data_IF_834335778216
#
_entry.id   IF_834335778216
#
_cell.length_a   1.000
_cell.length_b   1.000
_cell.length_c   1.000
_cell.angle_alpha   90.00
_cell.angle_beta   90.00
_cell.angle_gamma   90.00
#
_symmetry.space_group_name_H-M   'P 1'
#
loop_
_entity.id
_entity.type
_entity.pdbx_description
1 polymer ?
#
# COMPACT_ATOMS: atom_id res chain seq x y z
N UNK A 1 7.65 -24.35 3.18
CA UNK A 1 8.66 -23.78 2.66
C UNK A 1 8.90 -22.57 2.79
N UNK A 2 9.87 -22.59 3.08
CA UNK A 2 10.48 -21.04 3.77
C UNK A 2 10.63 -19.88 2.70
N UNK A 3 10.38 -18.46 2.95
CA UNK A 3 10.23 -18.03 1.92
C UNK A 3 10.98 -17.01 1.62
N UNK A 4 11.07 -16.17 0.65
CA UNK A 4 12.91 -15.58 0.31
C UNK A 4 13.18 -14.55 1.58
N UNK A 5 14.28 -14.80 1.31
CA UNK A 5 15.21 -13.52 2.39
C UNK A 5 15.74 -12.63 1.77
N UNK A 6 14.70 -11.81 2.25
CA UNK A 6 14.83 -9.66 1.78
C UNK A 6 15.43 -9.09 2.45
N UNK A 7 15.94 -9.41 3.80
CA UNK A 7 17.50 -8.94 4.22
C UNK A 7 16.47 -8.44 5.44
N UNK A 8 17.37 -7.39 6.18
CA UNK A 8 16.92 -6.74 7.90
C UNK A 8 16.36 -5.13 7.21
N UNK A 9 16.12 -4.78 5.94
CA UNK A 9 15.51 -3.23 5.79
C UNK A 9 14.27 -3.40 6.23
N UNK A 10 13.46 -2.37 7.30
CA UNK A 10 12.11 -2.57 8.05
C UNK A 10 12.07 -1.05 8.42
N UNK A 11 10.21 -1.12 8.02
CA UNK A 11 9.88 -0.15 8.53
C UNK A 11 8.92 -0.30 10.41
N UNK A 12 9.03 -0.04 11.09
CA UNK A 12 8.02 -0.28 12.25
C UNK A 12 6.83 0.40 11.96
N UNK A 13 5.48 -0.32 12.07
CA UNK A 13 4.03 0.17 11.94
C UNK A 13 3.32 0.16 13.42
N UNK A 14 2.19 0.75 13.57
CA UNK A 14 1.54 0.85 14.25
C UNK A 14 0.95 -0.70 14.21
N UNK A 15 0.77 -1.70 14.53
CA UNK A 15 0.54 -3.21 14.81
C UNK A 15 0.35 -3.76 15.97
N UNK A 16 0.02 -4.81 16.73
CA UNK A 16 0.34 -5.42 17.39
C UNK A 16 0.70 -6.86 17.16
N UNK A 17 0.82 -7.61 16.10
CA UNK A 17 0.39 -8.55 15.30
C UNK A 17 2.22 -8.80 14.67
N UNK A 18 2.79 -9.59 15.31
CA UNK A 18 4.23 -9.78 14.58
C UNK A 18 4.19 -10.29 13.28
N UNK A 19 3.43 -11.01 12.50
CA UNK A 19 3.57 -11.57 11.30
C UNK A 19 2.90 -10.35 10.22
N UNK A 20 1.77 -9.55 10.86
CA UNK A 20 1.65 -8.58 9.62
C UNK A 20 2.65 -7.13 10.14
N UNK A 21 3.35 -7.16 10.77
CA UNK A 21 4.85 -6.10 10.79
C UNK A 21 5.66 -6.95 9.77
N UNK A 22 5.60 -8.16 10.05
CA UNK A 22 6.69 -9.45 9.20
C UNK A 22 6.06 -9.23 7.49
N UNK A 23 5.08 -8.77 7.33
CA UNK A 23 4.52 -9.47 5.95
C UNK A 23 4.47 -7.35 5.32
N UNK A 24 4.46 -6.55 6.41
CA UNK A 24 4.85 -5.46 5.87
C UNK A 24 5.86 -4.94 5.74
N UNK A 25 6.58 -5.57 6.21
CA UNK A 25 8.70 -5.37 6.04
C UNK A 25 8.93 -5.87 4.63
N UNK A 26 8.48 -6.79 4.60
CA UNK A 26 8.38 -7.79 2.93
C UNK A 26 7.92 -7.06 1.96
N UNK A 27 6.53 -6.70 2.06
CA UNK A 27 6.14 -5.73 0.81
C UNK A 27 6.62 -4.56 0.28
N UNK A 28 7.24 -3.87 1.67
CA UNK A 28 7.94 -2.38 1.52
C UNK A 28 9.13 -3.24 0.59
N UNK A 29 10.44 -4.41 1.08
CA UNK A 29 11.04 -4.50 0.58
C UNK A 29 10.92 -4.88 -0.75
N UNK A 30 10.07 -5.60 -1.68
CA UNK A 30 9.24 -5.71 -2.76
C UNK A 30 9.13 -4.63 -3.21
N UNK A 31 8.52 -3.72 -2.95
CA UNK A 31 7.86 -2.47 -3.59
C UNK A 31 9.58 -1.39 -3.95
N UNK A 32 10.29 -1.43 -2.37
CA UNK A 32 11.96 -0.82 -3.36
C UNK A 32 12.60 -1.38 -4.44
N UNK A 33 11.96 -2.99 -4.27
CA UNK A 33 12.94 -3.78 -5.40
C UNK A 33 12.35 -3.45 -6.49
N UNK A 34 11.06 -2.88 -6.46
CA UNK A 34 10.55 -2.80 -8.16
C UNK A 34 9.62 -3.47 -8.16
N UNK A 35 9.16 -4.66 -7.31
CA UNK A 35 8.57 -5.47 -7.63
C UNK A 35 6.96 -5.43 -7.10
N UNK A 36 6.11 -4.63 -7.62
CA UNK A 36 5.33 -3.91 -7.05
C UNK A 36 3.75 -5.10 -6.91
N UNK A 37 3.52 -6.10 -7.66
CA UNK A 37 2.71 -7.37 -7.48
C UNK A 37 2.74 -8.03 -6.57
N UNK A 38 3.77 -8.45 -5.94
CA UNK A 38 4.33 -8.56 -4.90
C UNK A 38 4.67 -8.06 -3.84
N UNK A 39 4.69 -6.90 -3.63
CA UNK A 39 4.69 -5.71 -2.43
C UNK A 39 3.13 -6.38 -2.26
N UNK A 40 1.78 -5.62 -3.17
CA UNK A 40 -0.05 -6.24 -3.11
C UNK A 40 0.60 -6.94 -2.44
N UNK A 41 0.52 -8.21 -2.61
CA UNK A 41 0.41 -9.15 -2.09
C UNK A 41 0.80 -9.60 -0.65
N UNK A 42 1.96 -9.51 -0.16
CA UNK A 42 2.67 -9.34 1.44
C UNK A 42 1.52 -8.11 1.93
N UNK A 43 1.34 -6.83 1.48
CA UNK A 43 0.29 -5.97 2.25
C UNK A 43 -0.63 -7.04 2.35
N UNK A 44 -1.70 -7.18 1.15
CA UNK A 44 -2.69 -8.04 1.58
C UNK A 44 -2.35 -9.02 2.52
N UNK A 45 -1.44 -9.46 2.81
CA UNK A 45 -1.16 -10.63 3.96
C UNK A 45 -1.28 -10.17 4.83
N UNK A 46 -0.63 -8.82 5.53
CA UNK A 46 -0.58 -8.07 6.44
C UNK A 46 -1.46 -7.67 6.66
N UNK A 47 -2.47 -7.10 6.15
CA UNK A 47 -3.99 -7.00 6.39
C UNK A 47 -4.80 -8.38 6.85
N UNK A 48 -4.70 -8.99 6.54
CA UNK A 48 -5.32 -10.38 7.19
C UNK A 48 -4.78 -11.01 8.36
N UNK A 49 -3.47 -10.82 8.60
CA UNK A 49 -2.93 -11.36 9.62
C UNK A 49 -3.32 -9.85 10.64
N UNK A 50 -3.30 -8.80 10.54
CA UNK A 50 -4.20 -7.60 11.70
C UNK A 50 -5.21 -6.62 10.37
N UNK A 51 -6.39 -6.88 10.75
CA UNK A 51 -7.46 -6.27 9.78
C UNK A 51 -7.33 -4.66 10.38
N UNK A 52 -6.73 -4.49 11.86
CA UNK A 52 -6.53 -3.03 12.22
C UNK A 52 -5.09 -2.20 11.93
N UNK A 53 -4.05 -3.53 11.08
CA UNK A 53 -3.42 -2.31 10.67
C UNK A 53 -3.20 -1.40 9.32
N UNK A 54 -3.52 -0.41 9.47
CA UNK A 54 -3.42 1.13 8.81
C UNK A 54 -2.47 0.96 8.05
N UNK A 55 -1.28 0.38 8.24
CA UNK A 55 -0.01 0.31 6.63
C UNK A 55 -0.38 -0.44 6.05
N UNK A 56 -1.13 -1.89 6.34
CA UNK A 56 -0.92 -2.54 5.66
C UNK A 56 -1.83 -2.49 4.32
N UNK A 57 -3.49 -1.34 4.98
CA UNK A 57 -3.74 -1.04 3.88
C UNK A 57 -3.32 0.30 3.03
N UNK A 58 -2.70 0.82 3.61
CA UNK A 58 -1.97 1.98 2.85
C UNK A 58 -0.46 1.54 1.82
N UNK A 59 -0.11 0.85 1.97
CA UNK A 59 0.92 -0.34 1.54
C UNK A 59 0.23 -0.76 0.10
N UNK A 60 -1.04 -1.33 0.07
CA UNK A 60 -1.50 -2.14 -0.76
C UNK A 60 -2.03 -0.50 -2.08
N UNK A 61 -2.61 0.19 -1.31
CA UNK A 61 -2.75 2.15 -2.18
C UNK A 61 -1.33 2.33 -2.58
N UNK A 62 -0.54 2.05 -1.98
CA UNK A 62 1.21 2.95 -2.28
C UNK A 62 1.61 2.06 -3.71
N UNK A 63 1.55 0.78 -3.62
CA UNK A 63 2.59 -0.33 -4.32
C UNK A 63 1.18 -0.13 -5.90
N UNK A 64 0.08 -0.16 -5.66
CA UNK A 64 -0.86 -0.12 -7.12
C UNK A 64 -0.95 0.77 -7.97
N UNK A 65 -0.32 2.48 -7.36
CA UNK A 65 -0.39 3.08 -7.86
C UNK A 65 0.65 3.32 -8.94
N UNK A 66 1.30 4.41 -9.03
CA UNK A 66 1.80 4.19 -10.35
C UNK A 66 3.36 4.94 -9.88
N UNK A 67 4.59 4.32 -10.66
CA UNK A 67 5.82 3.79 -10.11
C UNK A 67 6.79 4.35 -11.15
N UNK A 68 8.46 4.44 -11.42
CA UNK A 68 9.17 4.52 -11.99
C UNK A 68 8.75 3.99 -12.79
N UNK A 69 8.86 2.80 -12.96
CA UNK A 69 8.61 1.68 -14.14
C UNK A 69 7.34 2.02 -14.92
N UNK A 70 6.12 2.34 -14.50
CA UNK A 70 4.62 2.35 -14.75
C UNK A 70 4.38 3.85 -14.23
N UNK A 71 4.63 4.84 -15.25
CA UNK A 71 4.16 6.36 -15.11
C UNK A 71 2.46 5.89 -15.82
N UNK A 72 1.07 6.77 -15.25
CA UNK A 72 0.02 6.54 -15.50
C UNK A 72 -0.37 6.52 -16.78
N UNK A 73 0.18 7.39 -17.52
CA UNK A 73 -0.02 7.25 -19.06
C UNK A 73 0.60 5.53 -19.64
N UNK A 74 1.15 4.91 -19.04
CA UNK A 74 1.49 3.77 -19.47
C UNK A 74 0.57 2.53 -19.11
N UNK A 75 -0.45 3.09 -18.15
CA UNK A 75 -1.67 1.87 -17.99
C UNK A 75 -2.68 1.97 -19.10
N UNK A 76 -2.95 0.81 -19.50
CA UNK A 76 -4.17 0.68 -20.24
C UNK A 76 -5.65 1.33 -19.49
N UNK A 77 -6.77 1.61 -20.41
CA UNK A 77 -8.23 2.04 -19.41
C UNK A 77 -8.51 0.97 -18.46
N UNK A 78 -8.43 -0.33 -18.96
CA UNK A 78 -9.48 -1.60 -17.85
C UNK A 78 -8.07 -1.66 -16.69
N UNK A 79 -6.72 -1.69 -16.36
CA UNK A 79 -5.36 -1.54 -16.04
C UNK A 79 -5.57 -0.24 -14.72
N UNK A 80 -5.85 0.81 -15.94
CA UNK A 80 -6.21 1.52 -14.89
C UNK A 80 -7.13 2.30 -13.62
N UNK A 81 -8.13 1.73 -14.37
CA UNK A 81 -9.23 1.90 -13.53
C UNK A 81 -9.44 0.47 -12.13
N UNK A 82 -8.92 -0.91 -12.85
CA UNK A 82 -8.75 -1.50 -11.35
C UNK A 82 -8.02 -1.06 -10.53
N UNK A 83 -7.11 -0.61 -11.01
CA UNK A 83 -5.57 0.07 -9.93
C UNK A 83 -6.10 1.45 -9.31
N UNK A 84 -6.60 2.10 -9.63
CA UNK A 84 -7.33 2.81 -8.68
C UNK A 84 -8.59 2.82 -8.45
N UNK A 85 -9.39 1.92 -8.29
CA UNK A 85 -10.50 1.33 -7.63
C UNK A 85 -9.50 0.20 -6.36
N UNK A 86 -8.75 -0.40 -6.75
CA UNK A 86 -7.82 -0.58 -5.42
C UNK A 86 -7.08 -0.12 -4.14
N UNK A 87 -6.83 0.67 -5.31
CA UNK A 87 -6.13 2.09 -4.68
C UNK A 87 -7.05 2.76 -3.35
N UNK A 88 -8.31 3.33 -3.85
CA UNK A 88 -9.25 3.81 -3.42
C UNK A 88 -10.10 2.85 -1.94
N UNK A 89 -10.30 1.45 -2.56
CA UNK A 89 -10.54 0.87 -1.89
C UNK A 89 -9.75 0.48 -0.29
N UNK A 90 -8.82 0.27 -0.54
CA UNK A 90 -7.31 -0.03 0.39
C UNK A 90 -7.45 1.73 1.11
N UNK A 91 -7.73 2.67 0.98
CA UNK A 91 -7.58 3.89 1.48
C UNK A 91 -8.32 3.76 2.16
N UNK A 92 -9.78 3.71 1.87
CA UNK A 92 -11.02 3.63 2.58
C UNK A 92 -10.78 2.68 4.10
N UNK A 93 -9.93 1.36 3.44
CA UNK A 93 -9.91 0.40 4.93
C UNK A 93 -8.86 1.51 5.88
N UNK A 94 -7.91 1.62 5.05
CA UNK A 94 -6.37 2.28 5.78
C UNK A 94 -7.15 3.86 7.08
N UNK A 95 -8.21 4.71 6.35
CA UNK A 95 -8.68 5.48 7.21
C UNK A 95 -9.41 4.52 8.62
N UNK A 96 -10.83 3.73 8.13
CA UNK A 96 -11.22 2.83 8.85
C UNK A 96 -10.99 2.20 10.29
N UNK A 97 -9.44 1.70 9.72
CA UNK A 97 -8.32 1.32 10.89
C UNK A 97 -7.71 2.26 11.13
N UNK A 98 -7.78 3.55 11.60
CA UNK A 98 -6.56 4.62 12.00
C UNK A 98 -6.96 4.98 13.18
N UNK A 99 -7.86 4.35 14.08
CA UNK A 99 -7.74 5.09 15.11
C UNK A 99 -6.66 4.52 16.61
N UNK A 100 -5.87 3.70 16.23
CA UNK A 100 -4.80 3.87 17.18
C UNK A 100 -3.36 3.87 16.17
N UNK A 101 -3.89 4.05 14.47
CA UNK A 101 -2.54 4.68 14.20
C UNK A 101 -1.45 6.01 14.87
N UNK A 102 -0.10 5.85 13.99
CA UNK A 102 0.26 6.60 15.20
C UNK A 102 -0.08 8.22 13.90
N UNK A 103 0.76 9.23 14.51
CA UNK A 103 0.60 10.59 13.46
C UNK A 103 1.12 10.25 12.25
N UNK A 104 2.18 9.87 12.25
CA UNK A 104 3.02 9.62 10.68
C UNK A 104 1.99 8.95 9.86
N UNK A 105 1.80 7.22 10.57
CA UNK A 105 1.02 6.94 9.45
C UNK A 105 -0.62 7.57 9.33
N UNK A 106 -1.13 8.34 9.86
CA UNK A 106 -2.45 9.24 9.67
C UNK A 106 -2.42 9.99 8.89
N UNK A 107 -1.06 10.65 8.60
CA UNK A 107 -0.82 11.43 7.81
C UNK A 107 0.03 11.00 6.22
N UNK A 108 0.60 10.03 6.31
CA UNK A 108 0.68 9.49 4.99
C UNK A 108 -0.59 8.66 4.22
N UNK A 109 -1.35 8.21 5.07
CA UNK A 109 -2.77 7.85 4.66
C UNK A 109 -3.57 9.21 3.98
N UNK A 110 -3.39 10.02 4.45
CA UNK A 110 -4.47 11.89 3.91
C UNK A 110 -3.11 11.84 2.97
N UNK A 111 -2.32 11.51 2.61
CA UNK A 111 -1.20 12.55 1.58
C UNK A 111 -1.62 11.70 0.58
N UNK A 112 -1.81 10.23 0.19
CA UNK A 112 -2.33 9.47 -0.70
C UNK A 112 -3.69 9.85 -0.71
N UNK A 113 -4.70 10.01 -0.38
CA UNK A 113 -6.14 10.03 -0.41
C UNK A 113 -5.78 11.44 -1.32
N UNK A 114 -5.40 12.70 -0.59
CA UNK A 114 -5.20 13.60 -1.89
C UNK A 114 -4.65 13.60 -2.83
N UNK A 115 -3.65 13.01 -2.91
CA UNK A 115 -3.35 12.77 -4.36
C UNK A 115 -4.26 12.10 -5.28
N UNK A 116 -4.74 11.08 -4.69
CA UNK A 116 -5.99 9.89 -5.29
C UNK A 116 -6.63 11.23 -5.58
N UNK A 117 -7.74 12.23 -4.86
CA UNK A 117 -8.61 12.68 -5.23
C UNK A 117 -8.05 14.34 -6.29
N UNK A 118 -6.92 14.69 -6.35
CA UNK A 118 -6.30 15.55 -7.28
C UNK A 118 -6.14 15.01 -8.32
N UNK A 119 -5.94 13.52 -8.63
CA UNK A 119 -5.57 12.54 -10.18
C UNK A 119 -7.97 12.48 -10.74
N UNK A 120 -7.98 12.17 -9.79
CA UNK A 120 -9.88 12.09 -10.64
C UNK A 120 -10.57 13.95 -10.55
N UNK A 121 -9.28 14.58 -10.16
CA UNK A 121 -10.34 15.88 -10.30
C UNK A 121 -9.64 16.36 -12.04
N UNK A 122 -8.02 15.99 -12.07
CA UNK A 122 -7.62 16.07 -13.22
C UNK A 122 -6.81 14.92 -13.62
N UNK A 123 -7.49 14.24 -14.34
CA UNK A 123 -7.27 12.80 -15.49
C UNK A 123 -6.47 13.81 -16.06
N UNK A 124 -5.07 13.22 -16.17
CA UNK A 124 -4.22 13.73 -17.90
C UNK A 124 -4.81 13.39 -18.39
N UNK A 125 -4.75 14.32 -19.60
CA UNK A 125 -5.15 14.37 -20.80
C UNK A 125 -3.99 13.72 -21.49
#
# INVERSE_FOLDING_TARGET
MDYYNLGTHRRSVTTASPDAQRWFDRGFAWSYSFNHEEGVRCFERASECDPTCTMAFWGIAYAVGPNYNKAWGLFDKDDLQSSIKKANDALTCAVKSADKASPIEKALVKALQLDSQRRIAFPTT
#
